data_IF_030866254292
#
_entry.id   IF_030866254292
#
_cell.length_a   1.000
_cell.length_b   1.000
_cell.length_c   1.000
_cell.angle_alpha   90.00
_cell.angle_beta   90.00
_cell.angle_gamma   90.00
#
_symmetry.space_group_name_H-M   'P 1'
#
loop_
_entity.id
_entity.type
_entity.pdbx_description
1 polymer ?
#
# COMPACT_ATOMS: atom_id res chain seq x y z
N UNK A 1 11.88 4.66 2.73
CA UNK A 1 10.86 4.69 3.39
C UNK A 1 10.59 4.36 5.22
N UNK A 2 9.90 4.98 5.42
CA UNK A 2 9.73 4.70 7.01
C UNK A 2 7.87 4.46 7.15
N UNK A 3 7.81 3.10 8.33
CA UNK A 3 6.81 3.12 8.38
C UNK A 3 5.63 4.21 9.54
N UNK A 4 6.29 4.86 10.49
CA UNK A 4 6.24 6.28 10.91
C UNK A 4 5.98 7.48 9.86
N UNK A 5 6.18 7.26 8.67
CA UNK A 5 5.98 8.54 7.52
C UNK A 5 4.79 8.69 6.94
N UNK A 6 4.17 7.33 7.20
CA UNK A 6 3.08 6.85 6.37
C UNK A 6 1.64 8.00 6.76
N UNK A 7 1.36 8.86 5.84
CA UNK A 7 0.03 9.66 6.84
C UNK A 7 -1.19 9.66 7.04
N UNK A 8 -1.47 9.88 7.85
CA UNK A 8 -3.05 9.39 7.96
C UNK A 8 -3.72 8.45 8.70
N UNK A 9 -2.51 7.17 8.74
CA UNK A 9 -3.00 6.04 9.37
C UNK A 9 -1.76 5.68 11.01
N UNK A 10 -2.44 5.85 12.08
CA UNK A 10 -1.81 6.23 13.11
C UNK A 10 -2.01 4.86 13.55
N UNK A 11 -3.74 4.12 13.61
CA UNK A 11 -3.69 2.61 13.94
C UNK A 11 -2.85 1.54 12.97
N UNK A 12 -2.83 1.60 11.69
CA UNK A 12 -1.78 0.74 10.87
C UNK A 12 -0.03 0.75 11.54
N UNK A 13 0.03 2.08 11.50
CA UNK A 13 1.38 2.36 12.22
C UNK A 13 2.02 1.95 13.69
N UNK A 14 0.66 2.19 14.54
CA UNK A 14 1.27 1.49 15.93
C UNK A 14 0.97 -0.25 15.61
N UNK A 15 0.26 -0.70 15.24
CA UNK A 15 -0.11 -2.19 14.58
C UNK A 15 1.42 -2.70 14.05
N UNK A 16 1.99 -2.60 13.24
CA UNK A 16 3.08 -2.99 12.36
C UNK A 16 3.73 -2.59 13.38
N UNK A 17 4.19 -1.29 14.08
CA UNK A 17 5.51 -1.24 14.64
C UNK A 17 5.46 -2.07 15.84
N UNK A 18 4.16 -2.65 16.37
CA UNK A 18 4.09 -3.46 17.84
C UNK A 18 4.48 -4.79 17.21
N UNK A 19 4.30 -5.28 16.11
CA UNK A 19 4.39 -5.99 15.97
C UNK A 19 6.06 -6.45 15.54
N UNK A 20 6.74 -5.66 14.86
CA UNK A 20 8.49 -5.30 14.88
C UNK A 20 9.23 -5.20 16.39
N UNK A 21 8.49 -4.95 17.70
CA UNK A 21 9.17 -4.64 18.50
C UNK A 21 9.05 -5.76 19.68
N UNK A 22 7.75 -6.37 19.48
CA UNK A 22 7.12 -7.53 20.07
C UNK A 22 8.03 -9.15 19.67
N UNK A 23 8.69 -9.09 17.84
CA UNK A 23 8.60 -9.77 17.18
C UNK A 23 7.65 -11.27 17.10
N UNK A 24 6.87 -10.30 16.85
CA UNK A 24 5.52 -11.25 17.03
C UNK A 24 5.03 -11.00 15.49
N UNK A 25 5.23 -11.35 14.22
CA UNK A 25 5.56 -11.14 12.98
C UNK A 25 4.33 -12.19 12.56
N UNK A 26 3.40 -12.02 11.88
CA UNK A 26 1.80 -12.61 11.56
C UNK A 26 2.57 -13.13 10.26
N UNK A 27 1.92 -14.63 9.77
CA UNK A 27 2.43 -15.37 8.56
C UNK A 27 1.87 -14.43 7.50
N UNK A 28 0.62 -13.88 7.38
CA UNK A 28 0.09 -13.01 6.77
C UNK A 28 -0.73 -11.70 7.37
N UNK A 29 -0.72 -10.91 6.66
CA UNK A 29 -1.46 -10.05 6.91
C UNK A 29 -2.07 -9.41 5.92
N UNK A 30 -3.36 -8.14 6.20
CA UNK A 30 -4.37 -7.93 4.87
C UNK A 30 -5.09 -6.57 5.43
N UNK A 31 -4.73 -6.02 4.18
CA UNK A 31 -3.96 -4.36 4.32
C UNK A 31 -5.47 -3.90 3.92
N UNK A 32 -6.26 -3.48 4.84
CA UNK A 32 -7.90 -3.07 3.63
C UNK A 32 -8.18 -1.78 4.11
N UNK A 33 -8.73 -1.20 2.79
CA UNK A 33 -9.09 0.14 2.76
C UNK A 33 -9.12 0.67 1.77
N UNK A 34 -9.67 2.32 1.17
CA UNK A 34 -9.49 2.17 0.12
C UNK A 34 -8.83 2.85 -0.76
N UNK A 35 -8.78 3.12 -2.18
CA UNK A 35 -7.51 3.84 -2.73
C UNK A 35 -7.26 4.64 -2.43
N UNK A 36 -5.75 5.26 -2.61
CA UNK A 36 -5.11 6.04 -1.66
C UNK A 36 -4.47 6.18 -0.73
N UNK A 37 -4.91 5.44 0.56
CA UNK A 37 -4.99 5.88 1.38
C UNK A 37 -3.02 5.19 2.29
N UNK A 38 -2.33 4.68 1.06
CA UNK A 38 -1.26 4.31 1.37
C UNK A 38 -0.68 2.85 1.68
N UNK A 39 -1.68 1.87 1.15
CA UNK A 39 -1.59 0.51 1.71
C UNK A 39 -0.54 -0.43 0.87
N UNK A 40 0.09 0.36 -0.26
CA UNK A 40 1.55 -0.27 -0.66
C UNK A 40 2.72 0.25 -0.53
N UNK A 41 2.36 1.63 0.27
CA UNK A 41 3.99 2.17 0.83
C UNK A 41 3.62 1.56 2.36
N UNK A 42 3.22 1.65 3.08
CA UNK A 42 3.10 0.73 4.06
C UNK A 42 3.35 -0.99 4.06
N UNK A 43 3.07 -1.33 3.04
CA UNK A 43 3.66 -3.12 2.92
C UNK A 43 5.13 -2.77 2.60
N UNK A 44 5.55 -1.63 1.92
CA UNK A 44 6.90 -2.06 1.34
C UNK A 44 7.91 -1.45 2.66
N UNK A 45 7.01 -0.55 3.10
CA UNK A 45 7.71 0.25 4.34
C UNK A 45 8.26 -1.00 5.62
N UNK A 46 6.77 -1.80 5.63
CA UNK A 46 6.74 -2.69 6.49
C UNK A 46 7.79 -4.15 6.14
N UNK A 47 7.84 -4.48 5.03
CA UNK A 47 8.68 -4.97 4.35
C UNK A 47 10.52 -4.74 4.42
N UNK A 48 10.62 -3.49 4.37
CA UNK A 48 11.62 -3.12 4.12
C UNK A 48 12.56 -3.13 5.61
N UNK A 49 11.15 -2.85 6.80
CA UNK A 49 11.45 -3.12 8.29
C UNK A 49 11.82 -4.34 8.51
N UNK A 50 11.15 -5.47 8.06
CA UNK A 50 11.31 -6.94 8.00
C UNK A 50 12.69 -7.33 7.53
N UNK A 51 13.52 -6.68 6.60
CA UNK A 51 14.72 -7.13 6.25
C UNK A 51 15.64 -6.58 6.93
N UNK A 52 15.09 -5.06 7.66
CA UNK A 52 16.17 -4.44 8.05
C UNK A 52 17.10 -4.87 9.11
N UNK A 53 18.60 -4.98 9.48
CA UNK A 53 19.73 -5.63 9.50
C UNK A 53 19.77 -4.63 11.53
N UNK A 54 19.67 -3.46 11.40
CA UNK A 54 19.65 -2.57 12.46
C UNK A 54 18.47 -3.06 13.36
N UNK A 55 17.64 -3.89 13.35
CA UNK A 55 16.24 -4.03 13.78
C UNK A 55 15.49 -2.81 14.15
N UNK A 56 14.98 -3.42 14.96
CA UNK A 56 13.88 -2.13 15.90
C UNK A 56 12.49 -1.88 15.12
N UNK A 57 11.84 -0.61 15.93
CA UNK A 57 10.20 -0.42 14.99
C UNK A 57 9.72 -0.24 13.87
N UNK A 58 10.68 0.32 12.93
CA UNK A 58 10.98 0.96 11.92
C UNK A 58 11.93 0.58 10.93
N UNK A 59 12.46 0.78 9.87
CA UNK A 59 13.56 0.47 8.92
C UNK A 59 14.71 1.61 9.26
N UNK A 60 15.69 1.23 9.09
CA UNK A 60 16.98 2.40 9.00
C UNK A 60 16.70 3.17 8.20
N UNK A 61 16.71 2.69 6.91
CA UNK A 61 16.55 3.42 5.66
C UNK A 61 18.35 3.20 5.29
N UNK A 62 19.62 2.94 5.82
CA UNK A 62 21.07 3.04 5.64
C UNK A 62 21.77 1.68 5.18
N UNK A 63 20.95 0.63 5.99
CA UNK A 63 21.38 -0.74 5.33
C UNK A 63 21.50 -1.37 4.10
N UNK A 64 22.26 -2.04 3.77
CA UNK A 64 22.45 -2.62 2.62
C UNK A 64 20.74 -3.52 2.51
N UNK A 65 20.59 -4.06 3.16
CA UNK A 65 18.29 -4.60 3.02
C UNK A 65 18.24 -3.63 2.76
N UNK A 66 18.12 -2.56 3.56
CA UNK A 66 16.75 -1.03 3.43
C UNK A 66 17.34 -0.80 2.08
N UNK A 67 18.34 -0.78 1.45
CA UNK A 67 19.20 -0.19 0.21
C UNK A 67 18.96 -1.35 -1.01
N UNK A 68 18.78 -2.17 -0.77
CA UNK A 68 18.15 -3.32 -1.91
C UNK A 68 16.51 -3.13 -1.58
N UNK A 69 15.49 -3.30 -0.85
CA UNK A 69 14.07 -2.82 -1.04
C UNK A 69 14.07 -1.81 -2.08
N UNK A 70 14.74 -0.13 -1.22
CA UNK A 70 14.43 1.06 -1.85
C UNK A 70 14.41 0.91 -3.27
N UNK A 71 15.17 0.18 -4.00
CA UNK A 71 15.87 0.27 -5.28
C UNK A 71 15.21 -1.25 -6.60
N UNK A 72 14.24 -1.85 -5.61
CA UNK A 72 13.64 -2.81 -6.10
C UNK A 72 14.71 -3.93 -6.41
N UNK A 73 16.19 -3.79 -5.65
CA UNK A 73 16.73 -5.48 -5.78
C UNK A 73 16.90 -6.24 -4.79
N UNK A 74 15.70 -6.44 -3.86
CA UNK A 74 15.96 -7.24 -2.85
C UNK A 74 14.97 -8.47 -3.37
N UNK A 75 16.00 -10.18 -3.81
CA UNK A 75 15.88 -11.20 -4.02
C UNK A 75 14.66 -11.92 -3.19
N UNK A 76 14.44 -11.52 -2.02
CA UNK A 76 13.43 -12.54 -1.12
C UNK A 76 11.97 -11.34 -1.00
N UNK A 77 12.17 -9.99 -1.60
CA UNK A 77 11.02 -9.70 -1.76
C UNK A 77 10.24 -9.52 -3.46
N UNK A 78 9.05 -10.39 -3.12
CA UNK A 78 8.17 -10.19 -4.46
C UNK A 78 6.65 -9.62 -4.45
N UNK A 79 6.59 -9.03 -5.16
CA UNK A 79 4.94 -8.16 -6.14
C UNK A 79 4.26 -9.04 -6.40
N UNK A 80 3.46 -9.32 -6.50
CA UNK A 80 2.33 -9.61 -7.16
C UNK A 80 1.44 -8.35 -7.54
N UNK A 81 1.02 -8.37 -8.91
CA UNK A 81 0.18 -7.80 -9.61
C UNK A 81 -0.89 -8.43 -10.28
N UNK A 82 -2.31 -8.11 -10.62
CA UNK A 82 -2.94 -9.04 -11.57
C UNK A 82 -1.93 -8.84 -12.77
N UNK A 83 -2.63 -9.87 -13.79
CA UNK A 83 -2.43 -9.94 -14.82
C UNK A 83 -2.94 -10.22 -15.95
N UNK A 84 -3.79 -8.66 -15.95
CA UNK A 84 -4.68 -8.27 -17.02
C UNK A 84 -6.17 -7.62 -15.39
N UNK A 85 -6.80 -8.57 -15.53
CA UNK A 85 -8.04 -8.39 -14.66
C UNK A 85 -8.06 -9.15 -13.72
N UNK A 86 -7.03 -10.19 -13.38
CA UNK A 86 -7.12 -11.07 -12.29
C UNK A 86 -6.09 -11.41 -12.23
N UNK A 87 -5.62 -12.10 -10.27
CA UNK A 87 -4.41 -12.93 -10.26
C UNK A 87 -4.61 -14.28 -10.37
N UNK A 88 -3.82 -14.93 -11.39
CA UNK A 88 -4.32 -16.38 -11.78
C UNK A 88 -3.67 -17.22 -10.90
N UNK A 89 -4.21 -18.43 -10.61
CA UNK A 89 -3.53 -19.40 -10.16
C UNK A 89 -1.90 -19.59 -10.53
N UNK A 90 -1.97 -19.93 -11.55
CA UNK A 90 -0.43 -20.12 -11.97
C UNK A 90 0.57 -18.93 -11.25
N UNK A 91 0.11 -17.94 -10.96
CA UNK A 91 1.47 -16.69 -10.09
C UNK A 91 1.31 -17.39 -8.68
N UNK A 92 -0.04 -18.03 -8.32
CA UNK A 92 0.34 -18.62 -6.91
C UNK A 92 1.16 -19.75 -7.10
N UNK A 93 1.15 -20.34 -8.02
CA UNK A 93 2.16 -21.68 -7.97
C UNK A 93 3.40 -21.15 -8.48
N UNK A 94 3.71 -20.08 -8.98
CA UNK A 94 4.94 -19.68 -9.08
C UNK A 94 5.12 -19.25 -7.64
N UNK A 95 4.84 -18.61 -6.96
CA UNK A 95 5.00 -18.11 -4.99
C UNK A 95 5.60 -19.24 -4.79
N UNK A 96 4.33 -20.54 -4.74
CA UNK A 96 4.46 -21.50 -3.82
C UNK A 96 5.83 -22.26 -4.36
N UNK A 97 6.78 -22.25 -5.46
CA UNK A 97 7.86 -23.06 -5.87
C UNK A 97 8.70 -22.06 -5.55
N UNK A 98 8.82 -20.81 -5.33
CA UNK A 98 9.62 -20.06 -4.76
C UNK A 98 10.07 -19.75 -3.16
N UNK A 99 9.23 -20.41 -2.64
CA UNK A 99 9.33 -21.13 -1.12
C UNK A 99 10.40 -22.32 -0.92
N UNK A 100 9.91 -23.41 -2.07
CA UNK A 100 10.43 -24.43 -2.05
C UNK A 100 12.39 -23.91 -1.85
N UNK A 101 12.61 -22.90 -2.29
CA UNK A 101 13.90 -22.36 -2.32
C UNK A 101 14.11 -21.49 -1.04
N UNK A 102 15.60 -22.10 -0.41
CA UNK A 102 16.12 -21.29 0.91
C UNK A 102 15.98 -19.62 1.00
N UNK A 103 15.25 -18.85 1.78
CA UNK A 103 15.71 -17.48 1.82
C UNK A 103 17.20 -17.11 1.33
N UNK A 104 17.63 -16.05 0.75
CA UNK A 104 18.84 -15.89 -0.08
C UNK A 104 19.57 -15.72 1.33
N UNK A 105 20.11 -14.28 1.70
CA UNK A 105 20.59 -13.35 2.48
C UNK A 105 19.87 -13.72 3.68
N UNK A 106 18.54 -13.44 3.02
CA UNK A 106 17.54 -12.33 4.08
C UNK A 106 17.25 -13.65 4.85
N UNK A 107 16.70 -13.41 6.44
CA UNK A 107 15.86 -14.36 7.02
C UNK A 107 15.04 -14.66 6.89
N UNK A 108 14.09 -13.95 5.96
CA UNK A 108 12.55 -14.13 5.72
C UNK A 108 12.56 -13.81 4.13
N UNK A 109 10.90 -14.25 3.35
CA UNK A 109 10.73 -13.97 2.39
C UNK A 109 9.51 -13.27 2.60
N UNK A 110 9.43 -11.94 1.99
CA UNK A 110 7.82 -11.03 1.98
C UNK A 110 7.16 -11.13 0.49
N UNK A 111 6.22 -11.67 0.33
CA UNK A 111 5.37 -11.27 -0.57
C UNK A 111 4.27 -10.08 -0.22
N UNK A 112 3.91 -9.84 -1.55
CA UNK A 112 3.16 -8.58 -1.95
C UNK A 112 2.13 -8.53 -2.75
N UNK A 113 0.82 -8.48 -2.60
CA UNK A 113 -0.29 -8.93 -3.41
C UNK A 113 -0.85 -7.87 -3.42
N UNK A 114 -0.67 -7.31 -4.47
CA UNK A 114 -2.00 -6.31 -5.18
C UNK A 114 -3.08 -6.16 -5.63
N UNK A 115 -4.05 -5.99 -5.45
CA UNK A 115 -5.38 -5.98 -5.49
C UNK A 115 -6.02 -7.60 -5.21
N UNK A 116 -5.54 -8.32 -4.01
CA UNK A 116 -5.81 -9.08 -3.72
C UNK A 116 -7.51 -9.95 -3.66
N UNK A 117 -8.37 -9.16 -3.92
CA UNK A 117 -9.61 -9.10 -4.31
C UNK A 117 -9.94 -9.83 -5.76
N UNK A 118 -9.08 -9.38 -6.50
CA UNK A 118 -9.03 -10.15 -7.72
C UNK A 118 -8.56 -11.03 -7.93
N UNK A 119 -7.98 -12.27 -7.47
CA UNK A 119 -7.77 -13.26 -7.27
C UNK A 119 -9.11 -14.31 -7.89
N UNK A 120 -8.74 -15.40 -9.04
CA UNK A 120 -9.27 -16.10 -9.15
C UNK A 120 -10.23 -17.07 -8.37
N UNK A 121 -11.29 -17.36 -8.02
CA UNK A 121 -11.87 -18.44 -6.99
C UNK A 121 -10.57 -20.02 -7.03
N UNK A 122 -9.53 -20.20 -8.25
CA UNK A 122 -8.54 -21.18 -7.80
C UNK A 122 -7.22 -20.68 -7.15
N UNK A 123 -7.19 -19.20 -7.46
CA UNK A 123 -5.78 -18.75 -7.10
C UNK A 123 -6.14 -18.95 -5.59
N UNK A 124 -7.50 -18.34 -4.83
CA UNK A 124 -7.54 -17.71 -3.68
C UNK A 124 -8.20 -19.24 -2.95
N UNK A 125 -8.66 -20.54 -3.40
CA UNK A 125 -8.02 -21.76 -3.09
C UNK A 125 -7.07 -22.07 -2.85
N UNK A 126 -5.81 -21.98 -3.60
CA UNK A 126 -4.17 -21.95 -3.19
C UNK A 126 -3.80 -21.60 -2.74
N UNK A 127 -3.60 -20.23 -2.43
CA UNK A 127 -3.45 -19.46 -1.11
C UNK A 127 -3.90 -20.37 -0.11
N UNK A 128 -4.89 -20.48 0.06
CA UNK A 128 -5.51 -21.37 1.26
C UNK A 128 -4.34 -22.13 2.10
N UNK A 129 -3.91 -23.18 1.01
CA UNK A 129 -3.22 -23.86 1.58
C UNK A 129 -1.82 -23.30 2.39
N UNK A 130 -1.26 -22.12 1.57
CA UNK A 130 -0.22 -21.61 2.10
C UNK A 130 -0.54 -20.48 3.31
N UNK A 131 -2.04 -20.27 3.40
CA UNK A 131 -2.11 -19.80 5.06
C UNK A 131 -2.28 -20.61 6.18
N UNK A 132 -2.41 -21.61 5.97
CA UNK A 132 -2.88 -23.38 6.74
C UNK A 132 -1.54 -23.19 7.21
N UNK A 133 -0.62 -23.92 6.42
CA UNK A 133 0.37 -24.45 6.53
C UNK A 133 1.95 -23.48 6.21
N UNK A 134 2.12 -21.60 6.47
CA UNK A 134 3.06 -21.24 6.09
C UNK A 134 4.37 -21.70 7.16
N UNK A 135 5.37 -21.35 5.35
CA UNK A 135 6.59 -21.52 6.31
C UNK A 135 6.95 -20.88 6.76
N UNK A 136 8.09 -21.20 8.34
CA UNK A 136 8.37 -20.49 9.26
C UNK A 136 8.94 -19.23 8.82
N UNK A 137 9.42 -18.65 7.83
CA UNK A 137 10.28 -17.89 7.00
C UNK A 137 9.81 -16.59 6.50
N UNK A 138 8.46 -17.08 6.13
CA UNK A 138 7.65 -16.50 4.73
C UNK A 138 6.48 -15.82 5.75
N UNK A 139 6.35 -13.75 4.95
CA UNK A 139 4.86 -13.16 5.11
C UNK A 139 4.43 -12.55 4.32
N UNK A 140 2.91 -12.81 3.90
CA UNK A 140 2.16 -12.73 3.28
C UNK A 140 1.43 -11.20 3.38
N UNK A 141 1.29 -10.01 2.49
CA UNK A 141 0.91 -9.10 2.85
C UNK A 141 -0.15 -8.65 1.39
N UNK A 142 -1.36 -9.09 1.46
CA UNK A 142 -2.15 -8.65 0.55
C UNK A 142 -2.75 -7.36 0.78
N UNK A 143 -3.04 -6.85 -0.18
CA UNK A 143 -3.60 -5.24 -0.45
C UNK A 143 -4.74 -5.32 -1.06
N UNK A 144 -6.43 -4.88 -0.29
CA UNK A 144 -7.30 -4.76 -0.75
C UNK A 144 -7.83 -3.29 -0.57
N UNK A 145 -8.88 -3.08 -1.91
CA UNK A 145 -9.79 -1.93 -1.49
C UNK A 145 -11.10 -2.62 -1.06
N UNK A 146 -11.50 -3.59 -0.99
CA UNK A 146 -12.67 -4.13 -0.62
C UNK A 146 -12.46 -5.44 -0.10
N UNK A 147 -11.93 -5.16 1.39
CA UNK A 147 -11.77 -6.31 2.88
C UNK A 147 -13.20 -7.34 2.71
N UNK A 148 -14.14 -7.22 2.41
CA UNK A 148 -15.32 -7.93 1.82
C UNK A 148 -15.79 -8.95 0.51
N UNK A 149 -14.83 -8.45 -0.38
CA UNK A 149 -14.71 -9.53 -1.46
C UNK A 149 -13.93 -10.58 -1.30
N UNK A 150 -13.07 -10.59 -0.34
CA UNK A 150 -12.09 -11.66 0.32
C UNK A 150 -12.57 -12.55 0.92
N UNK A 151 -12.03 -13.57 0.53
CA UNK A 151 -13.10 -14.59 0.84
C UNK A 151 -12.95 -15.06 2.44
N UNK A 152 -14.00 -14.89 3.24
CA UNK A 152 -13.93 -15.50 4.47
C UNK A 152 -12.90 -16.31 5.14
N UNK A 153 -12.39 -17.18 4.86
CA UNK A 153 -10.95 -18.35 5.04
C UNK A 153 -9.60 -17.77 4.62
N UNK A 154 -9.79 -16.71 3.91
CA UNK A 154 -8.20 -16.19 3.85
C UNK A 154 -7.88 -14.90 4.95
N UNK A 155 -9.37 -14.21 5.03
CA UNK A 155 -9.79 -12.74 5.99
C UNK A 155 -9.55 -13.74 7.78
N UNK A 156 -9.77 -14.83 7.85
CA UNK A 156 -9.79 -15.39 9.25
C UNK A 156 -8.30 -15.70 9.51
N UNK A 157 -7.58 -16.10 8.83
CA UNK A 157 -6.20 -16.19 9.02
C UNK A 157 -5.29 -15.26 8.54
N UNK A 158 -5.79 -14.29 8.39
CA UNK A 158 -4.41 -13.01 7.90
C UNK A 158 -4.78 -11.68 9.10
N UNK A 159 -3.89 -11.29 9.72
CA UNK A 159 -3.92 -10.39 10.20
C UNK A 159 -4.44 -8.73 9.83
N UNK A 160 -5.75 -8.14 9.95
CA UNK A 160 -6.36 -7.30 9.70
C UNK A 160 -5.89 -5.95 9.93
N UNK A 161 -5.13 -5.19 9.02
CA UNK A 161 -4.31 -3.68 9.25
C UNK A 161 -5.56 -3.04 9.02
N UNK A 162 -6.27 -2.15 8.68
CA UNK A 162 -7.51 -0.99 8.67
C UNK A 162 -6.33 0.03 7.96
N UNK A 163 -7.07 0.39 6.79
CA UNK A 163 -6.54 1.71 6.33
C UNK A 163 -7.49 2.68 6.20
N UNK A 164 -7.54 4.02 6.89
CA UNK A 164 -9.00 4.23 6.53
C UNK A 164 -8.67 6.03 5.72
N UNK A 165 -9.62 6.35 4.45
CA UNK A 165 -9.45 7.54 4.31
C UNK A 165 -8.55 8.46 4.76
N UNK A 166 -8.10 9.71 3.61
CA UNK A 166 -7.15 10.63 4.32
C UNK A 166 -8.18 12.14 4.45
N UNK A 167 -7.57 12.39 5.38
CA UNK A 167 -9.13 13.81 5.54
C UNK A 167 -8.17 14.87 4.52
N UNK A 168 -8.77 15.71 3.36
CA UNK A 168 -8.44 16.76 2.74
C UNK A 168 -7.32 17.31 3.56
N UNK A 169 -7.30 18.04 4.86
CA UNK A 169 -5.97 18.90 5.49
C UNK A 169 -5.05 17.46 5.48
N UNK A 170 -5.02 16.36 5.70
CA UNK A 170 -3.50 15.43 5.46
C UNK A 170 -3.45 15.59 4.61
N UNK A 171 -4.07 15.24 3.39
CA UNK A 171 -3.32 15.48 2.10
C UNK A 171 -2.92 16.11 1.59
N UNK A 172 -3.27 17.74 1.88
CA UNK A 172 -3.44 18.59 1.59
C UNK A 172 -1.70 19.61 2.13
N UNK A 173 -2.03 18.87 3.15
CA UNK A 173 0.02 19.37 4.44
C UNK A 173 0.61 18.32 3.68
N UNK A 174 0.58 17.26 2.81
CA UNK A 174 1.54 16.41 2.13
C UNK A 174 2.04 17.07 0.89
N UNK A 175 0.89 17.50 0.02
CA UNK A 175 1.24 17.94 -1.17
C UNK A 175 1.81 19.37 -1.39
N UNK A 176 1.65 20.25 -0.09
CA UNK A 176 2.31 21.20 0.06
C UNK A 176 3.96 21.28 0.59
N UNK A 177 4.06 20.33 1.24
CA UNK A 177 5.46 19.64 2.32
C UNK A 177 6.50 19.43 0.64
N UNK A 178 5.66 18.67 -0.64
CA UNK A 178 6.31 18.78 -1.37
C UNK A 178 6.18 19.28 -2.81
N UNK A 179 5.93 21.09 -2.24
CA UNK A 179 6.12 21.81 -3.26
C UNK A 179 5.51 21.98 -4.16
N UNK A 180 4.06 21.12 -4.14
CA UNK A 180 2.88 21.49 -5.12
C UNK A 180 2.13 23.00 -4.70
N UNK A 181 1.93 23.58 -6.11
CA UNK A 181 0.93 24.96 -6.07
C UNK A 181 -0.17 24.93 -5.06
N UNK A 182 -0.49 26.03 -3.73
CA UNK A 182 -1.29 25.46 -3.41
C UNK A 182 -2.63 25.71 -3.64
N UNK A 183 -3.21 26.70 -4.68
CA UNK A 183 -4.55 27.08 -5.44
C UNK A 183 -4.81 25.16 -6.08
N UNK A 184 -3.63 24.57 -6.69
CA UNK A 184 -4.02 23.65 -7.57
C UNK A 184 -4.10 21.95 -6.00
N UNK A 185 -3.25 22.27 -5.24
CA UNK A 185 -3.39 21.31 -4.17
C UNK A 185 -4.52 21.35 -3.57
N UNK A 186 -4.96 23.11 -3.33
CA UNK A 186 -6.49 23.02 -2.73
C UNK A 186 -7.64 21.91 -3.52
N UNK A 187 -7.87 22.46 -4.62
CA UNK A 187 -8.58 21.59 -5.29
C UNK A 187 -8.14 20.34 -5.81
N UNK A 188 -7.43 19.90 -6.03
CA UNK A 188 -6.96 18.58 -5.76
C UNK A 188 -7.60 17.50 -4.86
N UNK A 189 -7.71 18.06 -3.65
CA UNK A 189 -8.13 17.10 -2.60
C UNK A 189 -9.48 16.88 -2.32
N UNK A 190 -10.28 18.07 -2.96
CA UNK A 190 -11.38 17.55 -3.21
C UNK A 190 -12.27 17.13 -4.39
N UNK A 191 -10.74 16.62 -5.15
CA UNK A 191 -11.75 16.07 -6.59
C UNK A 191 -11.07 14.44 -5.99
N UNK A 192 -10.06 14.48 -5.54
CA UNK A 192 -9.08 12.71 -5.77
C UNK A 192 -9.26 12.01 -4.22
N UNK A 193 -9.47 10.90 -4.12
CA UNK A 193 -9.56 9.97 -3.24
C UNK A 193 -7.44 9.65 -2.90
N UNK A 194 -6.78 10.28 -2.39
CA UNK A 194 -5.82 9.97 -1.90
C UNK A 194 -4.36 10.85 -2.95
N UNK A 195 -2.96 10.67 -1.94
CA UNK A 195 -2.45 11.42 -2.54
C UNK A 195 -1.71 11.51 -3.73
N UNK A 196 -1.66 10.21 -4.20
CA UNK A 196 -1.02 9.91 -5.34
C UNK A 196 -2.32 10.38 -6.49
N UNK A 197 -3.39 9.85 -6.13
CA UNK A 197 -4.61 11.04 -7.14
C UNK A 197 -4.75 12.01 -7.49
N UNK A 198 -4.43 13.00 -6.11
CA UNK A 198 -4.06 14.28 -6.40
C UNK A 198 -2.54 14.52 -7.01
N UNK A 199 -1.82 13.83 -6.94
CA UNK A 199 -0.50 14.50 -7.58
C UNK A 199 -1.06 14.59 -9.54
N UNK A 200 -1.37 13.24 -9.57
CA UNK A 200 -1.88 12.70 -10.99
C UNK A 200 -3.14 14.35 -11.54
N UNK A 201 -3.96 14.36 -11.04
CA UNK A 201 -4.46 15.87 -11.17
C UNK A 201 -3.89 16.62 -11.18
N UNK A 202 -3.13 17.16 -10.47
CA UNK A 202 -2.09 18.43 -9.95
C UNK A 202 -0.88 18.40 -11.75
N UNK A 203 -0.44 17.47 -12.31
CA UNK A 203 0.25 16.98 -12.88
C UNK A 203 -1.14 17.28 -14.54
N UNK A 204 -2.13 16.86 -14.66
CA UNK A 204 -2.40 16.67 -15.54
C UNK A 204 -3.20 18.09 -16.55
N UNK A 205 -2.18 18.02 -17.70
CA UNK A 205 -2.57 19.21 -18.81
C UNK A 205 -3.62 20.01 -18.69
N UNK A 206 -3.86 21.43 -18.43
CA UNK A 206 -4.80 22.24 -18.87
C UNK A 206 -5.71 21.46 -17.24
N UNK A 207 -5.04 20.73 -16.27
CA UNK A 207 -5.85 21.21 -14.66
C UNK A 207 -6.04 23.01 -14.22
N UNK A 208 -4.73 23.84 -14.38
CA UNK A 208 -4.90 24.53 -13.83
C UNK A 208 -5.72 25.76 -14.69
N UNK A 209 -6.03 25.16 -16.07
CA UNK A 209 -6.14 26.55 -16.61
C UNK A 209 -8.33 26.02 -16.87
N UNK A 210 -8.50 24.97 -16.41
CA UNK A 210 -9.91 24.45 -16.46
C UNK A 210 -9.88 25.27 -15.17
N UNK A 211 -9.57 25.04 -13.90
CA UNK A 211 -9.57 25.99 -12.60
C UNK A 211 -9.87 27.40 -12.69
N UNK A 212 -9.22 27.73 -13.89
CA UNK A 212 -9.21 29.10 -14.12
C UNK A 212 -10.70 30.05 -14.26
N UNK A 213 -11.16 28.67 -15.20
CA UNK A 213 -12.14 28.91 -16.73
C UNK A 213 -13.56 28.63 -15.50
N UNK A 214 -13.71 27.42 -14.44
CA UNK A 214 -14.66 27.47 -13.44
C UNK A 214 -14.91 28.36 -12.54
N UNK A 215 -13.73 28.99 -11.82
CA UNK A 215 -13.75 29.78 -11.03
C UNK A 215 -14.45 31.46 -11.34
N UNK A 216 -13.76 31.76 -12.85
CA UNK A 216 -14.10 32.88 -13.98
C UNK A 216 -16.25 32.62 -13.64
N UNK A 217 -16.73 31.66 -14.58
CA UNK A 217 -18.01 31.24 -14.29
C UNK A 217 -18.36 31.42 -13.09
N UNK A 218 -17.78 31.05 -12.05
CA UNK A 218 -18.96 30.93 -11.33
C UNK A 218 -19.31 32.62 -10.30
N UNK A 219 -17.85 33.27 -10.53
CA UNK A 219 -17.82 34.69 -10.42
C UNK A 219 -18.95 35.76 -11.30
N UNK A 220 -19.12 35.03 -12.28
CA UNK A 220 -19.89 36.12 -13.83
C UNK A 220 -21.38 35.71 -13.68
N UNK A 221 -21.57 33.82 -13.00
CA UNK A 221 -22.82 33.66 -12.39
C UNK A 221 -23.57 34.00 -11.25
N UNK A 222 -22.63 34.74 -10.24
CA UNK A 222 -22.83 34.95 -9.17
C UNK A 222 -23.10 36.26 -9.13
N UNK A 223 -22.59 37.26 -9.83
CA UNK A 223 -22.85 38.65 -10.56
C UNK A 223 -23.67 38.99 -11.11
N UNK A 224 -24.22 38.04 -11.94
CA UNK A 224 -25.56 38.50 -12.50
C UNK A 224 -26.71 37.91 -11.24
N UNK A 225 -26.46 37.65 -10.25
CA UNK A 225 -28.24 37.88 -9.30
C UNK A 225 -28.60 38.79 -8.65
N UNK A 226 -29.71 39.20 -9.11
CA UNK A 226 -30.12 40.69 -8.35
C UNK A 226 -29.75 41.04 -7.15
#
# INVERSE_FOLDING_TARGET
>A
MRISDIPGQPKAVKLLQAALKNGNISHAYLFGGPAGTGRKQAALAFAQALFCTAGGTDACGECLACRKVEHGNEPDLHIIEPDGASIRIDQIRGLQRDLSYRAGEAKRKVYIMEQAETMTPQAANSMLKFLEEPPPTVVAILLTENPQAILPTIRSRAQFVPFLPLSPRIMLEKLLSEGHPPLLARAAVHLAAGIDACRAIIQQEGFAETRKLVIQLGKDSLGRLP
#
